data_IF_987498795706
#
_entry.id   IF_987498795706
#
_cell.length_a   1.000
_cell.length_b   1.000
_cell.length_c   1.000
_cell.angle_alpha   90.00
_cell.angle_beta   90.00
_cell.angle_gamma   90.00
#
_symmetry.space_group_name_H-M   'P 1'
#
loop_
_entity.id
_entity.type
_entity.pdbx_description
1 polymer ?
#
# COMPACT_ATOMS: atom_id res chain seq x y z
N UNK A 1 -7.58 15.89 11.81
CA UNK A 1 -7.98 16.36 10.91
C UNK A 1 -7.07 15.10 9.65
N UNK A 2 -7.68 15.11 8.55
CA UNK A 2 -6.81 14.88 7.75
C UNK A 2 -5.74 14.93 7.35
N UNK A 3 -4.75 14.67 7.30
CA UNK A 3 -3.20 14.63 6.81
C UNK A 3 -2.70 13.86 5.52
N UNK A 4 -3.28 12.60 5.34
CA UNK A 4 -3.36 11.71 3.74
C UNK A 4 -4.21 11.37 3.62
N UNK A 5 -4.19 10.92 1.97
CA UNK A 5 -5.77 10.18 1.80
C UNK A 5 -4.92 8.93 1.09
N UNK A 6 -6.09 8.09 0.93
CA UNK A 6 -5.72 6.38 0.44
C UNK A 6 -6.70 6.35 -0.60
N UNK A 7 -6.92 6.91 -2.01
CA UNK A 7 -7.98 6.72 -2.91
C UNK A 7 -7.68 5.33 -3.94
N UNK A 8 -8.11 4.27 -3.93
CA UNK A 8 -7.81 3.63 -5.01
C UNK A 8 -8.92 4.10 -6.24
N UNK A 9 -7.69 4.37 -7.47
CA UNK A 9 -8.63 4.56 -9.02
C UNK A 9 -9.21 3.45 -9.16
N UNK A 10 -8.62 2.40 -9.19
CA UNK A 10 -9.33 1.21 -9.46
C UNK A 10 -8.89 0.12 -7.99
N UNK A 11 -10.18 -0.87 -8.06
CA UNK A 11 -10.21 -2.17 -7.36
C UNK A 11 -9.79 -3.39 -8.03
N UNK A 12 -8.71 -3.22 -8.79
CA UNK A 12 -8.21 -4.77 -9.53
C UNK A 12 -6.46 -4.53 -9.70
N UNK A 13 -5.83 -5.48 -9.30
CA UNK A 13 -4.75 -5.74 -9.51
C UNK A 13 -4.01 -6.98 -10.15
N UNK A 14 -3.20 -7.04 -11.28
CA UNK A 14 -2.93 -8.29 -12.55
C UNK A 14 -1.82 -9.00 -12.03
N UNK A 15 -0.98 -8.47 -10.74
CA UNK A 15 -0.37 -9.35 -10.11
C UNK A 15 -0.99 -10.08 -8.77
N UNK A 16 -0.71 -11.43 -8.59
CA UNK A 16 -1.03 -12.76 -7.61
C UNK A 16 0.11 -12.80 -6.77
N UNK A 17 0.57 -11.60 -6.00
CA UNK A 17 1.71 -12.36 -5.27
C UNK A 17 1.77 -13.04 -4.05
N UNK A 18 2.11 -13.88 -3.65
CA UNK A 18 1.74 -14.83 -2.96
C UNK A 18 1.52 -14.22 -1.31
N UNK A 19 2.35 -13.33 -1.15
CA UNK A 19 2.26 -12.15 0.25
C UNK A 19 1.36 -11.33 0.31
N UNK A 20 0.08 -11.55 -0.95
CA UNK A 20 -0.99 -10.03 -0.88
C UNK A 20 -2.15 -11.25 -1.14
N UNK A 21 -3.35 -10.46 -0.47
CA UNK A 21 -4.29 -11.01 -0.01
C UNK A 21 -4.90 -11.31 -1.83
N UNK A 22 -4.64 -10.18 -2.43
CA UNK A 22 -5.38 -10.26 -3.97
C UNK A 22 -5.12 -11.66 -4.55
N UNK A 23 -3.71 -12.67 -4.04
CA UNK A 23 -3.62 -13.88 -4.71
C UNK A 23 -4.91 -14.71 -4.33
N UNK A 24 -5.19 -15.11 -3.39
CA UNK A 24 -6.17 -16.28 -3.04
C UNK A 24 -7.77 -15.91 -2.83
N UNK A 25 -7.94 -13.93 -1.97
CA UNK A 25 -9.66 -13.59 -1.87
C UNK A 25 -9.99 -12.77 -3.43
N UNK A 26 -8.73 -12.24 -3.59
CA UNK A 26 -9.13 -11.23 -4.75
C UNK A 26 -9.80 -10.29 -3.93
N UNK A 27 -10.24 -8.40 -4.82
CA UNK A 27 -11.08 -7.74 -4.16
C UNK A 27 -12.50 -8.51 -4.04
N UNK A 28 -12.87 -8.16 -2.82
CA UNK A 28 -14.31 -8.35 -2.84
C UNK A 28 -15.22 -7.63 -3.90
N UNK A 29 -16.43 -8.47 -4.58
CA UNK A 29 -16.83 -7.83 -5.67
C UNK A 29 -17.87 -6.60 -5.96
N UNK A 30 -18.17 -6.06 -4.51
CA UNK A 30 -18.53 -5.09 -4.31
C UNK A 30 -17.66 -3.61 -4.04
N UNK A 31 -16.15 -4.03 -4.53
CA UNK A 31 -15.20 -3.19 -4.44
C UNK A 31 -14.45 -3.12 -5.84
N UNK A 32 -14.94 -4.31 -6.45
CA UNK A 32 -14.52 -4.45 -8.06
C UNK A 32 -14.73 -3.06 -8.87
N UNK A 33 -14.03 -2.12 -8.97
CA UNK A 33 -14.39 -1.07 -10.36
C UNK A 33 -13.96 -0.37 -10.80
N UNK A 34 -14.05 0.66 -11.54
CA UNK A 34 -13.08 1.57 -11.55
C UNK A 34 -13.72 3.41 -11.44
N UNK A 35 -13.03 3.65 -10.31
CA UNK A 35 -13.41 4.90 -10.22
C UNK A 35 -14.02 6.16 -11.28
N UNK A 36 -14.68 6.38 -11.47
CA UNK A 36 -15.24 7.84 -12.45
C UNK A 36 -13.87 9.09 -12.27
N UNK A 37 -13.77 9.68 -13.46
CA UNK A 37 -13.09 10.91 -13.32
C UNK A 37 -13.72 12.11 -12.65
N UNK A 38 -14.98 11.73 -12.37
CA UNK A 38 -16.38 12.86 -11.83
C UNK A 38 -15.79 12.65 -10.52
N UNK A 39 -15.98 11.15 -9.76
CA UNK A 39 -15.55 10.69 -8.60
C UNK A 39 -14.60 11.30 -7.71
N UNK A 40 -13.87 11.17 -8.72
CA UNK A 40 -12.01 11.20 -8.26
C UNK A 40 -12.00 13.03 -8.07
N UNK A 41 -12.41 14.07 -8.84
CA UNK A 41 -12.25 15.34 -8.84
C UNK A 41 -13.50 15.41 -7.62
N UNK A 42 -14.44 15.30 -7.97
CA UNK A 42 -14.96 15.66 -6.44
C UNK A 42 -14.43 15.28 -5.25
N UNK A 43 -13.77 13.96 -4.56
CA UNK A 43 -13.38 14.06 -3.48
C UNK A 43 -11.92 14.91 -3.17
N UNK A 44 -10.81 15.04 -4.48
CA UNK A 44 -9.95 16.07 -4.69
C UNK A 44 -10.31 17.24 -4.30
N UNK A 45 -11.78 17.74 -4.67
CA UNK A 45 -11.71 19.20 -4.14
C UNK A 45 -12.45 19.37 -3.21
N UNK A 46 -13.37 18.21 -2.46
CA UNK A 46 -13.49 18.51 -0.81
C UNK A 46 -12.59 18.28 0.01
N UNK A 47 -11.66 17.86 -0.41
CA UNK A 47 -9.76 17.57 0.05
C UNK A 47 -9.83 19.21 0.28
N UNK A 48 -9.44 19.50 -1.40
CA UNK A 48 -8.82 20.89 -1.00
C UNK A 48 -9.73 21.96 -0.79
N UNK A 49 -10.94 22.45 -0.92
CA UNK A 49 -11.85 23.01 -0.13
C UNK A 49 -11.93 23.15 1.28
N UNK A 50 -11.42 21.56 2.07
CA UNK A 50 -11.60 21.23 3.41
C UNK A 50 -10.36 21.73 4.52
N UNK A 51 -9.32 22.38 3.48
CA UNK A 51 -7.91 22.83 3.85
C UNK A 51 -8.19 24.15 5.04
N UNK A 52 -7.95 23.88 6.18
CA UNK A 52 -7.99 24.40 7.17
C UNK A 52 -9.49 24.40 8.35
N UNK A 53 -10.25 23.33 7.95
CA UNK A 53 -11.51 22.63 8.41
C UNK A 53 -11.43 21.37 8.99
N UNK A 54 -11.46 20.08 7.90
CA UNK A 54 -11.46 19.03 8.79
C UNK A 54 -10.22 18.06 7.86
N UNK A 55 -9.21 19.04 7.03
CA UNK A 55 -8.03 18.80 6.48
C UNK A 55 -7.07 19.57 7.08
N UNK A 56 -5.55 18.81 7.08
CA UNK A 56 -4.52 19.66 8.12
C UNK A 56 -4.01 21.06 7.00
N UNK A 57 -4.26 21.99 7.28
CA UNK A 57 -3.40 23.06 6.01
C UNK A 57 -1.93 23.49 6.01
N UNK A 58 -1.71 22.61 6.97
CA UNK A 58 0.22 22.82 7.14
C UNK A 58 0.84 21.73 6.50
N UNK A 59 0.14 20.52 6.13
CA UNK A 59 0.48 19.56 5.11
C UNK A 59 0.69 19.34 3.95
N UNK A 60 1.49 18.84 3.17
CA UNK A 60 0.90 18.73 1.77
C UNK A 60 -0.01 17.51 1.99
N UNK A 61 -0.92 17.54 1.39
CA UNK A 61 -1.57 16.22 1.46
C UNK A 61 -1.57 15.56 0.18
N UNK A 62 -1.00 13.53 0.76
CA UNK A 62 -0.85 12.87 -0.32
C UNK A 62 -1.45 11.60 -0.68
N UNK A 63 -2.19 11.32 -1.86
CA UNK A 63 -2.10 10.12 -2.40
C UNK A 63 -1.74 9.52 -2.52
N UNK A 64 -2.08 8.14 -1.84
CA UNK A 64 -1.41 6.47 -1.74
C UNK A 64 -2.16 5.26 -2.31
N UNK A 65 -2.26 5.66 -3.23
CA UNK A 65 -3.03 4.56 -3.87
C UNK A 65 -2.62 2.87 -3.69
N UNK A 66 -2.31 1.83 -2.42
CA UNK A 66 -2.57 0.63 -2.06
C UNK A 66 -2.65 -0.45 -1.40
N UNK A 67 -3.85 -0.29 -1.54
CA UNK A 67 -5.13 -1.37 -1.09
C UNK A 67 -4.93 -2.86 -2.17
N UNK A 68 -5.93 -2.63 -2.77
CA UNK A 68 -6.72 -3.52 -3.85
C UNK A 68 -6.27 -2.93 -5.32
N UNK A 69 -5.38 -2.10 -5.41
CA UNK A 69 -4.93 -1.57 -6.87
C UNK A 69 -3.43 -1.90 -7.45
N UNK A 70 -3.92 -1.24 -8.59
CA UNK A 70 -2.46 -1.19 -9.73
C UNK A 70 -2.15 -0.27 -10.06
N UNK A 71 -2.00 1.13 -9.91
CA UNK A 71 -2.24 2.53 -10.11
C UNK A 71 -1.89 2.41 -11.62
N UNK A 72 -1.29 2.08 -11.91
CA UNK A 72 -0.72 2.10 -13.76
C UNK A 72 -1.88 1.36 -15.08
N UNK A 73 -2.61 0.78 -14.09
CA UNK A 73 -4.04 -0.43 -14.79
C UNK A 73 -4.95 0.91 -14.57
N UNK A 74 -4.93 1.83 -13.88
CA UNK A 74 -6.32 3.13 -14.31
C UNK A 74 -6.45 3.33 -15.69
N UNK A 75 -7.89 3.57 -16.32
CA UNK A 75 -7.56 4.30 -17.93
C UNK A 75 -7.82 5.03 -17.84
N UNK A 76 -8.00 6.48 -17.05
CA UNK A 76 -7.45 7.65 -16.99
C UNK A 76 -6.87 8.07 -16.12
N UNK A 77 -5.09 7.78 -16.21
CA UNK A 77 -4.31 7.62 -15.37
C UNK A 77 -3.90 9.25 -15.78
N UNK A 78 -3.68 9.71 -16.78
CA UNK A 78 -3.23 11.16 -17.09
C UNK A 78 -4.50 12.26 -16.54
N UNK A 79 -5.61 11.82 -16.56
CA UNK A 79 -6.85 12.41 -16.15
C UNK A 79 -6.82 13.08 -14.46
N UNK A 80 -6.18 11.66 -14.07
CA UNK A 80 -5.72 11.44 -12.86
C UNK A 80 -4.79 12.34 -12.16
N UNK A 81 -3.86 12.26 -12.91
CA UNK A 81 -2.60 13.43 -12.48
C UNK A 81 -2.64 14.75 -12.80
N UNK A 82 -3.78 15.39 -14.04
CA UNK A 82 -4.20 16.36 -14.48
C UNK A 82 -5.34 17.19 -12.88
N UNK A 83 -5.93 15.67 -12.39
CA UNK A 83 -6.67 16.86 -11.39
C UNK A 83 -5.46 16.86 -10.06
N UNK A 84 -4.41 15.99 -9.44
CA UNK A 84 -4.32 15.77 -8.64
C UNK A 84 -2.91 17.34 -8.57
N UNK A 85 -2.67 17.72 -9.87
CA UNK A 85 -2.31 19.01 -9.85
C UNK A 85 -3.07 19.69 -9.97
N UNK A 86 -4.45 20.33 -10.29
CA UNK A 86 -5.25 21.16 -10.33
C UNK A 86 -5.60 21.41 -8.80
N UNK A 87 -5.52 20.57 -8.11
CA UNK A 87 -5.83 20.27 -6.56
C UNK A 87 -4.51 20.42 -5.45
N UNK A 88 -3.37 20.62 -6.29
CA UNK A 88 -2.31 20.35 -5.60
C UNK A 88 -1.99 19.74 -4.16
N UNK A 89 -2.59 18.48 -4.95
CA UNK A 89 -2.52 17.44 -4.35
C UNK A 89 -1.53 16.66 -4.86
N UNK A 90 -0.64 16.28 -3.43
CA UNK A 90 0.68 15.21 -4.34
C UNK A 90 -0.11 14.06 -4.44
N UNK A 91 0.72 12.39 -4.81
CA UNK A 91 0.43 11.66 -4.87
C UNK A 91 1.64 10.39 -5.22
N UNK A 92 2.17 9.06 -4.39
CA UNK A 92 2.58 8.06 -5.08
C UNK A 92 2.28 7.05 -5.85
N UNK A 93 3.64 7.13 -7.32
CA UNK A 93 3.27 5.78 -7.90
C UNK A 93 3.65 4.30 -7.38
N UNK A 94 2.80 3.93 -6.71
CA UNK A 94 3.34 2.67 -6.15
C UNK A 94 2.78 1.47 -7.31
N UNK A 95 3.70 0.61 -7.40
CA UNK A 95 3.23 -0.30 -8.95
C UNK A 95 3.86 -1.80 -8.89
N UNK A 96 3.51 -2.45 -9.87
CA UNK A 96 4.83 -4.17 -10.08
C UNK A 96 5.19 -3.65 -11.33
N UNK A 97 5.73 -2.80 -11.66
CA UNK A 97 5.84 -2.25 -12.71
C UNK A 97 6.31 -2.96 -14.41
N UNK A 98 5.13 -3.38 -14.51
CA UNK A 98 4.78 -4.28 -15.61
C UNK A 98 3.85 -3.58 -16.87
N UNK A 99 3.30 -2.85 -16.04
CA UNK A 99 2.43 -1.49 -17.25
C UNK A 99 3.12 0.22 -16.89
N UNK A 100 4.63 -0.04 -16.44
CA UNK A 100 5.34 1.18 -16.27
C UNK A 100 6.09 1.21 -17.76
N UNK A 101 4.91 1.66 -18.70
CA UNK A 101 5.04 1.54 -19.95
C UNK A 101 6.03 2.85 -20.57
N UNK A 102 6.79 3.10 -21.51
CA UNK A 102 7.44 4.34 -21.95
C UNK A 102 6.02 5.48 -21.89
N UNK A 103 5.38 5.48 -22.22
CA UNK A 103 4.34 7.26 -22.40
C UNK A 103 3.65 7.21 -20.86
N UNK A 104 3.64 5.87 -20.06
CA UNK A 104 3.71 6.73 -18.51
C UNK A 104 4.56 6.85 -17.69
N UNK A 105 5.73 6.56 -17.98
CA UNK A 105 6.98 6.93 -17.68
C UNK A 105 7.02 8.50 -17.85
N UNK A 106 7.16 8.72 -19.24
CA UNK A 106 7.19 10.45 -19.71
C UNK A 106 5.74 11.05 -18.72
N UNK A 107 4.63 10.43 -18.85
CA UNK A 107 3.73 11.35 -17.73
C UNK A 107 3.98 11.18 -16.81
N UNK A 108 4.63 10.50 -15.65
CA UNK A 108 5.30 10.54 -14.53
C UNK A 108 6.42 11.29 -14.64
N UNK A 109 7.05 11.85 -15.32
CA UNK A 109 7.83 12.71 -15.30
C UNK A 109 7.67 13.97 -15.57
N UNK A 110 6.88 14.09 -16.38
CA UNK A 110 5.85 15.19 -17.05
C UNK A 110 5.52 16.35 -15.69
N UNK A 111 4.80 15.23 -14.64
CA UNK A 111 3.67 15.44 -13.85
C UNK A 111 4.73 15.43 -12.15
N UNK A 112 6.05 15.46 -12.61
CA UNK A 112 6.78 15.34 -11.20
C UNK A 112 6.90 16.57 -10.12
N UNK A 113 5.96 17.89 -10.31
CA UNK A 113 5.48 18.52 -9.76
C UNK A 113 4.34 17.80 -8.43
N UNK A 114 3.79 17.13 -9.14
CA UNK A 114 2.42 16.47 -7.98
C UNK A 114 2.78 14.79 -7.92
N UNK A 115 3.56 13.86 -8.80
CA UNK A 115 3.95 12.78 -8.38
C UNK A 115 5.52 12.67 -7.37
N UNK A 116 5.54 12.54 -5.96
CA UNK A 116 6.47 12.58 -5.33
C UNK A 116 7.66 11.52 -5.22
N UNK A 117 6.66 10.59 -4.87
CA UNK A 117 7.62 8.73 -5.64
C UNK A 117 7.40 8.03 -6.45
N UNK A 118 8.14 6.78 -6.82
CA UNK A 118 7.87 5.86 -7.74
C UNK A 118 9.03 5.17 -7.05
N UNK A 119 7.90 4.17 -6.51
CA UNK A 119 7.78 2.69 -5.64
C UNK A 119 7.72 1.43 -6.27
N UNK A 120 8.43 1.05 -7.10
CA UNK A 120 8.23 -0.27 -8.06
C UNK A 120 8.76 -1.87 -6.72
N UNK A 121 7.11 -2.28 -6.79
CA UNK A 121 7.37 -3.81 -5.94
C UNK A 121 8.03 -4.76 -6.97
N UNK A 122 9.14 -5.38 -6.65
CA UNK A 122 10.24 -6.33 -7.75
C UNK A 122 10.92 -6.96 -6.54
N UNK A 123 9.63 -8.42 -6.29
CA UNK A 123 10.53 -9.26 -5.74
C UNK A 123 11.93 -10.21 -5.92
N UNK A 124 11.75 -10.10 -7.54
CA UNK A 124 13.25 -10.75 -7.89
C UNK A 124 13.47 -10.14 -9.38
N UNK A 125 14.47 -10.24 -9.82
CA UNK A 125 15.58 -9.95 -10.85
C UNK A 125 15.77 -11.45 -11.68
N UNK A 126 15.08 -12.53 -11.12
CA UNK A 126 15.23 -13.41 -11.93
C UNK A 126 13.62 -14.15 -12.16
N UNK A 127 13.85 -14.50 -13.75
CA UNK A 127 12.62 -14.59 -14.36
C UNK A 127 11.63 -15.96 -13.52
N UNK A 128 12.06 -17.03 -13.41
CA UNK A 128 11.37 -18.08 -12.71
C UNK A 128 10.81 -17.52 -11.53
N UNK A 129 11.98 -17.01 -10.59
CA UNK A 129 11.15 -16.64 -9.23
C UNK A 129 10.51 -15.64 -9.34
N UNK A 130 10.34 -14.40 -10.32
CA UNK A 130 9.68 -13.43 -9.72
C UNK A 130 8.46 -13.82 -10.84
N UNK A 131 8.03 -14.61 -11.38
CA UNK A 131 6.90 -15.45 -11.93
C UNK A 131 6.27 -16.27 -10.67
N UNK A 132 6.92 -17.16 -10.12
CA UNK A 132 6.85 -17.47 -8.83
C UNK A 132 5.86 -16.75 -7.79
N UNK A 133 6.78 -15.41 -7.67
CA UNK A 133 6.08 -15.15 -6.33
C UNK A 133 5.59 -13.95 -6.78
N UNK A 134 4.89 -13.11 -8.25
CA UNK A 134 4.51 -12.69 -8.31
C UNK A 134 2.94 -13.39 -9.32
N UNK A 135 3.00 -14.07 -9.33
CA UNK A 135 2.14 -15.26 -10.36
C UNK A 135 1.57 -14.61 -11.81
N UNK A 136 2.94 -13.87 -12.16
CA UNK A 136 2.78 -13.43 -13.14
C UNK A 136 3.54 -14.24 -15.04
N UNK A 137 3.03 -14.93 -15.99
CA UNK A 137 3.43 -15.56 -16.79
C UNK A 137 4.75 -14.99 -17.39
N UNK A 138 6.28 -15.73 -16.58
CA UNK A 138 7.27 -15.34 -17.52
C UNK A 138 7.35 -14.58 -18.94
N UNK A 139 7.04 -14.84 -19.80
CA UNK A 139 7.20 -13.79 -21.00
C UNK A 139 7.01 -12.35 -20.82
N UNK A 140 6.17 -11.68 -19.73
CA UNK A 140 6.20 -10.80 -18.93
C UNK A 140 7.49 -10.11 -18.64
N UNK A 141 8.62 -10.85 -17.85
CA UNK A 141 9.37 -10.60 -17.81
C UNK A 141 10.27 -9.65 -18.36
N UNK A 142 10.50 -9.91 -19.68
CA UNK A 142 11.40 -8.82 -20.79
C UNK A 142 10.85 -7.67 -20.44
N UNK A 143 9.54 -7.51 -20.94
CA UNK A 143 8.55 -6.35 -20.48
C UNK A 143 8.95 -5.61 -19.58
N UNK A 144 9.03 -6.23 -18.51
CA UNK A 144 9.18 -5.43 -16.80
C UNK A 144 10.79 -5.35 -16.83
N UNK A 145 11.68 -5.64 -17.42
CA UNK A 145 13.13 -5.55 -17.26
C UNK A 145 13.26 -4.12 -18.63
N UNK A 146 12.66 -4.27 -19.45
CA UNK A 146 12.77 -2.92 -20.40
C UNK A 146 11.74 -1.63 -19.89
N UNK A 147 10.98 -1.52 -19.29
CA UNK A 147 10.33 -0.51 -18.44
C UNK A 147 11.27 0.02 -17.41
N UNK A 148 12.16 -1.00 -16.94
CA UNK A 148 13.04 -0.88 -15.90
C UNK A 148 14.18 0.00 -16.41
N UNK A 149 14.49 -0.10 -17.29
CA UNK A 149 15.90 0.38 -17.97
C UNK A 149 15.22 1.31 -18.30
N UNK A 150 13.92 1.85 -19.07
CA UNK A 150 13.40 3.06 -19.41
C UNK A 150 13.29 3.95 -18.64
N UNK A 151 12.75 3.82 -17.26
CA UNK A 151 12.52 4.68 -16.08
C UNK A 151 13.77 4.41 -15.54
N UNK A 152 14.22 4.05 -15.26
CA UNK A 152 16.17 4.42 -14.52
C UNK A 152 16.46 5.59 -15.41
N UNK A 153 16.28 5.70 -16.85
CA UNK A 153 17.17 6.65 -17.27
C UNK A 153 16.24 8.09 -17.50
N UNK A 154 15.21 7.66 -17.67
CA UNK A 154 14.22 9.01 -17.78
C UNK A 154 14.11 9.59 -16.67
N UNK A 155 13.83 8.80 -15.06
CA UNK A 155 12.99 9.23 -14.09
C UNK A 155 14.24 9.56 -13.27
N UNK A 156 15.45 9.33 -13.15
CA UNK A 156 16.54 9.50 -12.15
C UNK A 156 16.65 11.15 -12.49
N UNK A 157 16.27 11.54 -13.96
CA UNK A 157 16.91 13.23 -13.49
C UNK A 157 16.17 14.06 -12.56
N UNK A 158 14.96 13.72 -12.37
CA UNK A 158 13.85 14.55 -11.78
C UNK A 158 13.72 13.72 -10.29
N UNK A 159 13.40 12.12 -9.84
CA UNK A 159 13.39 11.56 -8.75
C UNK A 159 14.58 10.88 -7.87
N UNK A 160 15.39 11.18 -6.95
CA UNK A 160 16.39 10.95 -6.28
C UNK A 160 15.83 10.08 -4.88
N UNK A 161 17.08 9.38 -4.67
CA UNK A 161 17.40 8.46 -3.49
C UNK A 161 16.22 7.44 -3.17
N UNK A 162 15.62 7.81 -1.85
CA UNK A 162 14.18 7.52 -1.80
C UNK A 162 12.41 7.57 -2.47
N UNK A 163 12.78 8.55 -3.46
CA UNK A 163 11.61 9.23 -4.22
C UNK A 163 11.49 7.90 -5.70
N UNK A 164 12.81 7.41 -6.40
CA UNK A 164 12.68 6.57 -6.95
C UNK A 164 13.51 4.76 -6.26
N UNK A 165 12.52 4.19 -6.25
CA UNK A 165 12.66 3.06 -5.47
C UNK A 165 12.49 1.78 -5.82
N UNK A 166 13.08 0.42 -5.90
CA UNK A 166 12.63 -0.68 -6.09
C UNK A 166 12.42 -1.26 -4.80
N UNK A 167 11.75 -2.15 -4.21
CA UNK A 167 11.32 -2.80 -3.14
C UNK A 167 11.54 -3.95 -3.47
N UNK A 168 12.43 -5.00 -2.79
CA UNK A 168 12.38 -6.49 -3.07
C UNK A 168 11.51 -6.69 -1.85
N UNK A 169 10.60 -7.02 -1.96
CA UNK A 169 9.68 -7.33 -1.20
C UNK A 169 9.34 -9.33 -0.86
N UNK A 170 9.38 -9.61 0.01
CA UNK A 170 9.47 -11.16 0.87
C UNK A 170 10.17 -11.51 2.20
N UNK A 171 9.93 -12.49 2.33
CA UNK A 171 10.73 -12.74 3.48
C UNK A 171 12.18 -13.99 3.43
N UNK A 172 13.37 -13.72 4.03
CA UNK A 172 13.82 -15.44 4.19
C UNK A 172 14.10 -15.62 5.40
N UNK A 173 14.37 -16.99 5.55
CA UNK A 173 14.60 -17.65 7.13
C UNK A 173 15.04 -16.74 7.99
N UNK A 174 16.18 -15.79 7.52
CA UNK A 174 16.58 -15.41 9.00
C UNK A 174 16.00 -14.26 9.07
N UNK A 175 15.28 -13.39 8.55
CA UNK A 175 14.74 -12.26 8.46
C UNK A 175 13.20 -12.21 9.44
N UNK A 176 12.46 -13.91 9.63
CA UNK A 176 11.70 -14.49 10.30
C UNK A 176 12.25 -14.26 12.16
N UNK A 177 13.67 -14.46 12.29
CA UNK A 177 13.85 -14.78 13.29
C UNK A 177 14.18 -12.95 14.06
N UNK A 178 15.38 -12.76 13.21
CA UNK A 178 15.37 -11.09 13.52
C UNK A 178 14.29 -10.07 13.23
N UNK A 179 13.33 -10.23 13.29
CA UNK A 179 12.00 -9.31 13.35
C UNK A 179 11.00 -9.74 14.75
N UNK A 180 11.86 -10.55 15.48
CA UNK A 180 11.28 -10.70 17.07
C UNK A 180 9.95 -11.74 16.78
N UNK A 181 9.77 -12.58 15.70
CA UNK A 181 8.97 -13.46 15.51
C UNK A 181 7.68 -13.62 15.77
N UNK A 182 7.21 -12.76 15.53
CA UNK A 182 5.60 -12.01 15.70
C UNK A 182 4.87 -12.81 14.23
N UNK A 183 5.38 -12.91 13.04
CA UNK A 183 4.77 -13.79 12.26
C UNK A 183 5.93 -15.04 11.69
N UNK A 184 5.22 -16.41 11.60
CA UNK A 184 6.22 -17.47 10.89
C UNK A 184 5.31 -17.79 9.61
N UNK A 185 5.88 -17.98 8.47
CA UNK A 185 6.06 -18.16 7.42
C UNK A 185 5.60 -19.91 7.42
N UNK A 186 4.54 -20.00 6.77
CA UNK A 186 4.54 -21.80 6.67
C UNK A 186 5.58 -22.26 5.66
N UNK A 187 5.91 -23.62 6.01
CA UNK A 187 6.91 -24.39 4.80
C UNK A 187 6.67 -24.33 3.43
N UNK A 188 5.18 -23.99 3.27
CA UNK A 188 4.31 -24.08 1.50
C UNK A 188 4.63 -22.67 1.47
N UNK A 189 4.83 -21.36 1.69
CA UNK A 189 5.25 -20.01 1.19
C UNK A 189 6.44 -20.00 0.39
N UNK A 190 6.68 -19.41 -0.89
CA UNK A 190 7.53 -19.38 -1.54
C UNK A 190 8.53 -17.94 -0.63
N UNK A 191 9.23 -18.00 -0.35
CA UNK A 191 10.19 -17.79 0.33
C UNK A 191 11.41 -17.61 -0.19
N UNK A 192 12.33 -16.67 0.03
CA UNK A 192 13.89 -16.63 -0.76
C UNK A 192 14.61 -17.73 0.18
N UNK A 193 15.71 -18.62 -0.54
CA UNK A 193 16.70 -19.30 0.21
C UNK A 193 17.47 -18.25 1.06
N UNK A 194 18.53 -18.99 2.09
CA UNK A 194 19.58 -18.61 2.64
C UNK A 194 20.20 -17.61 1.92
N UNK A 195 20.74 -16.37 2.29
CA UNK A 195 21.44 -15.68 1.50
C UNK A 195 21.18 -15.13 0.39
N UNK A 196 19.62 -15.90 -0.25
CA UNK A 196 19.31 -15.59 -1.73
C UNK A 196 18.77 -13.93 -1.95
N UNK A 197 18.16 -13.29 -0.75
CA UNK A 197 17.19 -12.24 -0.99
C UNK A 197 18.74 -10.93 -0.64
N UNK A 198 19.52 -10.93 -0.06
CA UNK A 198 20.34 -9.87 -0.32
C UNK A 198 21.39 -10.04 -1.37
N UNK A 199 21.55 -11.06 -2.37
CA UNK A 199 21.84 -11.42 -3.62
C UNK A 199 21.18 -10.49 -4.86
N UNK A 200 19.93 -10.98 -4.51
CA UNK A 200 19.00 -10.21 -5.51
C UNK A 200 18.90 -9.18 -4.93
N UNK A 201 19.25 -8.43 -3.75
CA UNK A 201 19.27 -6.88 -3.44
C UNK A 201 20.36 -6.28 -4.22
N UNK A 202 21.84 -6.80 -4.53
CA UNK A 202 22.97 -6.60 -4.78
C UNK A 202 22.57 -6.85 -6.17
N UNK A 203 22.11 -7.98 -6.70
CA UNK A 203 21.90 -7.76 -8.33
C UNK A 203 20.93 -6.74 -9.36
N UNK A 204 20.29 -6.55 -8.32
CA UNK A 204 19.67 -5.64 -8.73
C UNK A 204 20.22 -4.14 -8.34
N UNK A 205 20.77 -3.72 -7.65
CA UNK A 205 21.45 -2.72 -7.63
C UNK A 205 22.15 -2.27 -8.39
N UNK A 206 23.07 -3.06 -9.42
CA UNK A 206 23.64 -3.09 -10.24
C UNK A 206 23.57 -3.00 -11.34
N UNK A 207 22.02 -3.89 -11.70
CA UNK A 207 21.80 -3.81 -13.19
C UNK A 207 20.67 -2.29 -12.81
N UNK A 208 20.17 -1.71 -12.02
CA UNK A 208 19.54 -0.39 -11.75
C UNK A 208 20.59 0.54 -10.62
N UNK A 209 21.31 0.81 -11.20
CA UNK A 209 22.09 2.23 -10.20
C UNK A 209 21.47 3.48 -9.51
N UNK A 210 20.82 3.53 -10.98
CA UNK A 210 19.70 4.95 -10.58
C UNK A 210 18.91 4.70 -9.54
N UNK A 211 18.25 3.58 -9.51
CA UNK A 211 17.29 3.69 -8.16
C UNK A 211 18.05 2.97 -7.07
N UNK A 212 16.82 3.09 -6.15
CA UNK A 212 17.21 3.08 -4.84
C UNK A 212 16.81 1.54 -4.33
N UNK A 213 17.66 0.58 -3.98
CA UNK A 213 16.74 -0.39 -3.59
C UNK A 213 17.17 -0.96 -2.44
N UNK A 214 15.77 -1.12 -2.31
CA UNK A 214 15.35 -1.63 -0.61
C UNK A 214 14.91 -2.95 -0.39
N UNK A 215 15.25 -3.45 0.53
CA UNK A 215 14.98 -4.48 0.97
C UNK A 215 13.40 -4.60 1.96
N UNK A 216 12.64 -5.68 2.07
CA UNK A 216 11.41 -5.41 3.06
C UNK A 216 11.10 -6.90 3.70
N UNK A 217 11.96 -6.99 4.63
CA UNK A 217 11.41 -8.53 5.10
C UNK A 217 10.23 -8.58 5.75
N UNK A 218 9.61 -7.58 6.04
CA UNK A 218 8.25 -7.42 7.06
C UNK A 218 7.14 -7.56 6.08
N UNK A 219 6.29 -8.53 6.41
CA UNK A 219 5.04 -8.86 5.82
C UNK A 219 4.08 -8.82 7.02
N UNK A 220 3.56 -7.49 6.58
CA UNK A 220 1.88 -7.31 7.47
C UNK A 220 1.09 -8.47 7.33
N UNK A 221 0.33 -8.88 8.41
CA UNK A 221 -1.00 -10.00 8.34
C UNK A 221 -2.06 -9.80 7.86
N UNK A 222 -2.15 -8.51 7.32
CA UNK A 222 -3.31 -7.96 6.60
C UNK A 222 -4.59 -7.70 7.49
N UNK A 223 -4.62 -7.79 8.90
CA UNK A 223 -5.75 -8.08 9.51
C UNK A 223 -6.14 -9.38 9.96
N UNK A 224 -5.15 -10.10 9.87
CA UNK A 224 -4.95 -11.49 10.20
C UNK A 224 -5.52 -12.44 8.83
N UNK A 225 -5.77 -11.83 7.96
CA UNK A 225 -5.97 -12.51 6.44
C UNK A 225 -5.15 -13.49 5.64
N UNK A 226 -3.76 -13.72 6.34
CA UNK A 226 -2.68 -14.55 5.68
C UNK A 226 -2.89 -15.37 6.85
N UNK A 227 -3.01 -15.29 8.36
CA UNK A 227 -2.95 -16.01 9.07
C UNK A 227 -3.84 -17.50 8.99
N UNK A 228 -5.10 -16.41 8.78
CA UNK A 228 -6.60 -17.11 8.78
C UNK A 228 -6.27 -18.32 6.99
N UNK A 229 -5.74 -17.70 6.11
CA UNK A 229 -5.15 -18.57 4.75
C UNK A 229 -4.29 -19.49 5.17
N UNK A 230 -3.82 -19.60 6.07
CA UNK A 230 -2.90 -20.08 6.66
C UNK A 230 -1.12 -20.27 5.94
N UNK A 231 -0.81 -18.56 5.63
CA UNK A 231 -0.16 -18.52 4.95
C UNK A 231 1.70 -18.31 5.13
N UNK A 232 0.85 -17.68 6.65
CA UNK A 232 1.73 -17.04 7.89
C UNK A 232 1.34 -17.58 9.13
N UNK A 233 1.97 -17.56 10.26
CA UNK A 233 1.18 -17.75 11.53
C UNK A 233 1.79 -16.72 12.66
N UNK A 234 0.42 -16.33 12.51
CA UNK A 234 0.67 -14.80 13.80
C UNK A 234 0.77 -15.05 15.15
N UNK A 235 1.87 -14.59 15.93
CA UNK A 235 2.27 -14.95 16.88
C UNK A 235 1.66 -14.35 17.64
N UNK A 236 1.40 -12.85 17.24
CA UNK A 236 0.65 -12.03 18.10
C UNK A 236 -1.15 -12.05 18.61
N UNK A 237 -1.11 -12.94 17.49
CA UNK A 237 -2.35 -13.38 18.40
C UNK A 237 -2.84 -14.51 18.97
N UNK A 238 -1.56 -15.01 19.26
CA UNK A 238 -1.58 -16.12 20.60
C UNK A 238 -1.02 -15.01 22.10
N UNK A 239 -0.96 -14.14 21.89
CA UNK A 239 -0.64 -12.98 22.95
C UNK A 239 -2.14 -12.16 23.22
N UNK A 240 -2.64 -12.15 22.58
CA UNK A 240 -4.32 -11.29 22.50
C UNK A 240 -5.18 -11.36 23.98
N UNK A 241 -5.21 -12.65 24.42
CA UNK A 241 -5.59 -12.61 25.69
C UNK A 241 -4.70 -12.07 26.34
N UNK A 242 -3.67 -11.87 26.43
CA UNK A 242 -3.10 -11.33 27.28
C UNK A 242 -2.37 -9.79 27.79
N UNK A 243 -2.63 -9.12 26.79
CA UNK A 243 -2.45 -7.58 26.27
C UNK A 243 -3.55 -6.28 26.93
N UNK A 244 -4.86 -6.58 27.24
CA UNK A 244 -5.46 -5.69 27.71
C UNK A 244 -6.59 -5.14 26.49
N UNK A 245 -6.81 -4.09 26.26
CA UNK A 245 -7.43 -3.40 25.19
C UNK A 245 -6.70 -2.83 24.42
N UNK A 246 -6.99 -2.70 22.97
CA UNK A 246 -6.77 -1.99 22.03
C UNK A 246 -6.96 -0.33 21.94
N UNK A 247 -6.16 0.81 22.16
CA UNK A 247 -6.91 1.77 22.89
C UNK A 247 -6.16 2.80 21.62
N UNK A 248 -5.20 2.88 20.61
CA UNK A 248 -5.29 3.32 19.00
C UNK A 248 -4.44 2.08 18.43
N UNK A 249 -3.84 3.10 17.47
CA UNK A 249 -3.31 2.62 16.30
C UNK A 249 -1.65 3.45 16.27
N UNK A 250 -0.53 2.76 16.53
CA UNK A 250 0.68 3.40 16.20
C UNK A 250 1.16 4.49 14.90
N UNK A 251 0.65 3.93 13.97
CA UNK A 251 0.43 4.98 12.86
C UNK A 251 -0.72 5.88 12.82
N UNK A 252 -1.84 5.83 13.47
CA UNK A 252 -2.80 6.94 13.86
C UNK A 252 -3.84 6.99 12.08
N UNK A 253 -3.48 5.72 11.59
CA UNK A 253 -4.11 5.82 10.56
C UNK A 253 -5.92 6.21 10.62
N UNK A 254 -6.60 5.46 11.93
CA UNK A 254 -8.19 6.10 11.75
C UNK A 254 -8.63 7.55 12.39
N UNK A 255 -7.26 8.21 12.64
CA UNK A 255 -7.13 9.52 13.45
C UNK A 255 -6.53 10.85 12.08
N UNK A 256 -5.91 10.04 11.15
CA UNK A 256 -5.02 11.10 10.53
C UNK A 256 -5.58 10.06 8.88
N UNK A 257 -5.95 9.38 8.79
CA UNK A 257 -6.00 9.12 7.30
C UNK A 257 -7.55 8.89 6.58
N UNK A 258 -7.28 8.71 5.66
CA UNK A 258 -8.88 9.11 4.55
C UNK A 258 -8.65 7.74 4.02
N UNK A 259 -9.61 6.73 3.94
CA UNK A 259 -9.33 5.14 2.52
C UNK A 259 -10.71 5.50 2.59
N UNK A 260 -10.41 5.36 0.90
CA UNK A 260 -11.56 4.89 -0.51
C UNK A 260 -11.69 4.12 -1.11
N UNK A 261 -12.07 3.15 -1.50
CA UNK A 261 -12.08 2.32 -2.58
C UNK A 261 -12.17 2.88 -3.86
N UNK A 262 -12.05 1.87 -4.82
CA UNK A 262 -12.78 2.40 -6.12
C UNK A 262 -13.89 2.49 -6.13
N UNK A 263 -14.82 1.79 -5.41
CA UNK A 263 -16.39 2.22 -5.44
C UNK A 263 -16.99 3.11 -4.76
N UNK A 264 -15.81 4.14 -3.81
CA UNK A 264 -16.63 5.18 -3.13
C UNK A 264 -16.41 4.21 -1.87
N UNK A 265 -16.09 3.34 -1.14
CA UNK A 265 -16.61 3.09 0.13
C UNK A 265 -15.23 3.55 1.25
N UNK A 266 -15.70 3.84 2.10
CA UNK A 266 -14.95 4.81 2.93
C UNK A 266 -14.54 3.75 3.95
N UNK A 267 -13.53 3.05 4.35
CA UNK A 267 -13.23 2.80 5.56
C UNK A 267 -11.56 2.92 6.36
N UNK A 268 -10.97 2.21 7.64
CA UNK A 268 -10.50 3.02 8.23
C UNK A 268 -8.69 3.00 8.48
N UNK A 269 -8.40 1.86 7.19
CA UNK A 269 -7.35 0.96 7.05
C UNK A 269 -6.89 0.51 6.12
N UNK A 270 -5.53 0.54 5.53
CA UNK A 270 -5.35 0.16 4.22
C UNK A 270 -4.54 -0.95 4.24
N UNK A 271 -4.47 -1.90 6.10
CA UNK A 271 -4.47 -3.45 5.82
C UNK A 271 -5.53 -4.20 6.34
N UNK A 272 -6.78 -3.76 5.97
CA UNK A 272 -8.10 -4.15 6.40
C UNK A 272 -8.63 -4.70 5.10
N UNK A 273 -7.83 -5.75 4.44
CA UNK A 273 -8.78 -6.38 3.20
C UNK A 273 -9.80 -7.02 3.46
N UNK A 274 -10.29 -7.18 4.23
CA UNK A 274 -11.81 -7.91 4.30
C UNK A 274 -12.59 -6.65 4.40
N UNK A 275 -12.18 -5.15 4.03
CA UNK A 275 -13.67 -4.17 4.38
C UNK A 275 -14.70 -3.97 5.55
N UNK A 276 -14.16 -5.20 6.11
CA UNK A 276 -14.41 -5.08 7.59
C UNK A 276 -15.13 -3.73 8.35
N UNK A 277 -13.85 -2.96 8.38
CA UNK A 277 -13.50 -1.27 9.17
C UNK A 277 -14.89 -0.61 8.14
N UNK A 278 -15.01 -0.70 6.68
CA UNK A 278 -16.12 0.15 5.95
C UNK A 278 -17.75 0.53 6.58
N UNK A 279 -17.43 1.89 6.99
CA UNK A 279 -18.67 2.70 7.39
C UNK A 279 -19.32 3.19 6.89
N UNK A 280 -18.93 4.11 5.74
CA UNK A 280 -20.05 4.90 5.01
C UNK A 280 -19.26 4.82 3.15
N UNK A 281 -20.03 5.64 2.41
CA UNK A 281 -19.72 5.90 1.04
C UNK A 281 -19.96 7.18 0.28
N UNK A 282 -18.77 7.52 -0.19
CA UNK A 282 -18.97 8.90 -0.50
C UNK A 282 -20.01 9.19 -1.38
N UNK A 283 -20.78 8.32 -2.16
CA UNK A 283 -21.55 9.07 -2.58
C UNK A 283 -23.12 9.06 -2.14
N UNK A 284 -23.13 9.16 -0.77
CA UNK A 284 -23.85 9.43 0.14
C UNK A 284 -24.03 10.59 0.76
N UNK A 285 -22.40 10.84 1.40
CA UNK A 285 -22.36 12.10 2.34
C UNK A 285 -21.18 13.01 1.34
N UNK A 286 -20.68 13.74 2.13
CA UNK A 286 -19.40 14.47 1.90
C UNK A 286 -18.43 14.21 2.46
N UNK A 287 -17.24 14.52 2.17
CA UNK A 287 -16.16 14.04 3.13
C UNK A 287 -15.77 13.98 4.41
N UNK A 288 -16.52 15.90 4.60
CA UNK A 288 -16.65 16.35 5.68
C UNK A 288 -17.42 15.32 6.81
N UNK A 289 -18.64 15.54 6.48
CA UNK A 289 -20.02 14.47 6.72
C UNK A 289 -19.58 13.25 7.18
N UNK A 290 -18.80 12.49 6.76
CA UNK A 290 -18.15 11.06 6.78
C UNK A 290 -17.49 11.16 7.75
N UNK A 291 -16.34 12.36 7.55
CA UNK A 291 -14.92 12.74 8.39
C UNK A 291 -15.45 12.92 9.99
N UNK A 292 -16.52 13.36 10.30
CA UNK A 292 -17.43 14.51 11.64
C UNK A 292 -18.14 13.35 12.12
N UNK A 293 -18.62 12.34 11.34
CA UNK A 293 -20.15 10.97 11.81
C UNK A 293 -19.92 10.27 12.81
N UNK A 294 -20.88 10.20 13.21
CA UNK A 294 -20.90 9.11 14.94
C UNK A 294 -20.30 7.53 13.99
N UNK A 295 -20.66 7.03 13.17
CA UNK A 295 -20.76 5.59 12.31
C UNK A 295 -19.00 5.46 12.27
N UNK A 296 -18.39 6.57 12.07
CA UNK A 296 -16.71 6.60 11.97
C UNK A 296 -15.87 6.19 13.25
N UNK A 297 -17.07 6.67 14.19
CA UNK A 297 -16.25 6.52 15.51
C UNK A 297 -16.84 5.49 15.88
N UNK A 298 -17.86 4.70 15.65
CA UNK A 298 -18.37 3.41 15.87
C UNK A 298 -17.61 2.40 15.06
N UNK A 299 -17.07 2.45 14.07
CA UNK A 299 -16.42 2.06 13.62
C UNK A 299 -14.85 1.73 13.86
N UNK A 300 -14.32 2.86 14.69
CA UNK A 300 -12.87 2.93 15.01
C UNK A 300 -13.16 1.94 16.38
N UNK A 301 -14.51 1.90 17.47
CA UNK A 301 -14.57 1.00 18.38
C UNK A 301 -14.72 -0.11 17.91
N UNK A 302 -15.40 -0.49 17.01
CA UNK A 302 -15.79 -1.84 16.59
C UNK A 302 -14.03 -2.36 16.07
N UNK A 303 -13.78 -2.11 15.62
CA UNK A 303 -12.58 -2.15 14.75
C UNK A 303 -11.46 -2.21 16.03
N UNK A 304 -11.29 -1.75 17.16
CA UNK A 304 -10.19 -1.49 18.42
C UNK A 304 -10.95 -3.07 19.08
N UNK A 305 -12.07 -3.44 18.98
CA UNK A 305 -12.72 -4.59 19.93
C UNK A 305 -12.31 -5.96 18.55
N UNK A 306 -12.38 -5.82 17.37
CA UNK A 306 -12.20 -6.70 16.72
C UNK A 306 -10.97 -6.97 15.80
N UNK A 307 -10.64 -6.87 14.44
CA UNK A 307 -9.71 -7.07 13.68
C UNK A 307 -8.11 -5.88 14.29
N UNK A 308 -8.62 -5.02 14.87
CA UNK A 308 -7.44 -4.37 15.23
C UNK A 308 -6.29 -5.39 16.52
N UNK A 309 -7.03 -6.20 17.45
CA UNK A 309 -6.62 -6.77 18.35
C UNK A 309 -5.81 -7.98 17.62
N UNK A 310 -5.81 -8.51 16.39
CA UNK A 310 -4.61 -9.41 15.15
C UNK A 310 -3.61 -8.01 15.07
N UNK A 311 -3.55 -6.96 14.86
CA UNK A 311 -2.85 -6.15 14.58
C UNK A 311 -1.33 -5.78 15.06
N UNK A 312 -0.54 -5.89 14.58
CA UNK A 312 0.83 -5.65 14.85
C UNK A 312 1.12 -4.01 15.52
N UNK A 313 0.27 -3.16 14.63
CA UNK A 313 0.48 -1.43 15.14
C UNK A 313 -0.73 -1.57 16.23
N UNK A 314 -1.31 -2.13 17.03
CA UNK A 314 -2.74 -2.00 18.05
C UNK A 314 -1.37 -1.17 19.14
N UNK A 315 -2.00 -0.05 19.51
CA UNK A 315 -1.50 0.28 20.95
C UNK A 315 -2.33 -0.11 21.90
N UNK A 316 -1.86 -1.07 23.03
CA UNK A 316 -2.50 -1.38 24.11
C UNK A 316 -2.72 -0.28 25.14
N UNK A 317 -3.67 -1.30 26.27
CA UNK A 317 -3.78 -0.15 27.57
C UNK A 317 -2.74 -0.15 28.40
N UNK A 318 -1.87 -1.12 28.39
CA UNK A 318 -1.01 -2.00 29.21
C UNK A 318 0.76 -1.04 28.96
N UNK A 319 0.73 -0.23 27.85
CA UNK A 319 1.73 0.36 27.62
C UNK A 319 2.93 -0.24 26.77
N UNK A 320 2.47 -1.59 26.44
CA UNK A 320 3.04 -2.05 25.29
C UNK A 320 2.94 -1.45 23.86
N UNK A 321 3.87 -0.55 23.43
CA UNK A 321 4.19 -0.02 22.34
C UNK A 321 4.44 -1.36 21.40
N UNK A 322 3.93 -1.56 19.89
CA UNK A 322 3.89 -2.40 18.95
C UNK A 322 5.99 -2.06 18.64
N UNK A 323 6.47 -3.40 18.16
CA UNK A 323 7.85 -3.16 17.98
C UNK A 323 7.58 -1.78 16.56
N UNK A 324 8.44 -0.65 17.19
CA UNK A 324 8.70 0.19 15.52
C UNK A 324 8.94 -0.49 14.66
N UNK A 325 7.77 -0.91 13.47
CA UNK A 325 8.18 -1.54 12.44
C UNK A 325 9.12 -0.55 11.82
N UNK A 326 10.24 -1.05 11.02
CA UNK A 326 11.41 0.35 10.03
C UNK A 326 10.35 0.49 9.42
N UNK A 327 9.44 1.48 10.13
CA UNK A 327 8.84 2.60 8.98
C UNK A 327 10.00 3.30 8.32
N UNK A 328 9.53 3.42 6.86
CA UNK A 328 10.10 4.68 5.87
C UNK A 328 9.89 5.43 7.24
N UNK A 329 10.84 6.37 7.67
CA UNK A 329 10.27 7.66 8.55
C UNK A 329 10.28 8.49 7.74
N UNK A 330 8.95 9.07 7.82
CA UNK A 330 8.93 10.54 6.88
C UNK A 330 8.49 11.52 8.11
#
# INVERSE_FOLDING_TARGET
>A
MIKHINIDPNGVCNAKCWFCPVAYLGNPKENRGTMSIETMESILKQIDDGRGDFVDPNIDIVNNPIHYNETLLYPHFKEMLDLHRKYNIKMYIFSNGVNLTIDKTDLIKDYSDVVTDVILNIPSIEQEQWSKFTGFHPKLFDKLINNLHYASDILSDTFKGEQLMILVNGISPEAKIENGGWMEVLENAPFYAEGEHERIVNKMQEMFPKFMVSLRNNLSDRTNILSELKIISNQNAIKKNQRGKVVGCGNKYPDQELFISATGNVYLCCADFSYETTYENINNKTIKEIWNSQERQDAIKKAYAGVCTSCFRAVWDEGIEPPLSSSINR
#
